data_IF_473391853985
#
_entry.id   IF_473391853985
#
_cell.length_a   1.000
_cell.length_b   1.000
_cell.length_c   1.000
_cell.angle_alpha   90.00
_cell.angle_beta   90.00
_cell.angle_gamma   90.00
#
_symmetry.space_group_name_H-M   'P 1'
#
loop_
_entity.id
_entity.type
_entity.pdbx_description
1 polymer ?
#
# COMPACT_ATOMS: atom_id res chain seq x y z
N UNK A 1 4.19 -8.38 24.98
CA UNK A 1 4.01 -7.32 24.33
C UNK A 1 2.79 -6.88 23.50
N UNK A 2 3.00 -7.47 21.83
CA UNK A 2 2.08 -7.63 20.90
C UNK A 2 0.75 -7.99 21.69
N UNK A 3 0.52 -9.23 21.77
CA UNK A 3 -0.76 -9.34 22.53
C UNK A 3 -1.67 -8.68 23.39
N UNK A 4 -0.65 -7.98 24.12
CA UNK A 4 -1.51 -6.91 24.75
C UNK A 4 -2.19 -5.58 24.24
N UNK A 5 -0.74 -5.47 23.25
CA UNK A 5 -1.46 -3.80 22.59
C UNK A 5 -2.65 -4.09 21.08
N UNK A 6 -2.58 -5.58 20.96
CA UNK A 6 -3.78 -6.16 19.98
C UNK A 6 -4.64 -5.69 20.44
N UNK A 7 -5.44 -6.17 22.16
CA UNK A 7 -6.45 -6.09 22.43
C UNK A 7 -6.94 -4.52 22.91
N UNK A 8 -5.63 -3.99 23.09
CA UNK A 8 -5.89 -2.46 24.40
C UNK A 8 -5.45 -1.35 23.44
N UNK A 9 -5.32 -1.77 21.87
CA UNK A 9 -4.87 -0.30 21.14
C UNK A 9 -5.64 0.06 20.16
N UNK A 10 -5.62 0.99 19.32
CA UNK A 10 -6.70 0.99 18.05
C UNK A 10 -5.95 -0.14 16.95
N UNK A 11 -6.91 -1.12 16.20
CA UNK A 11 -6.19 -2.13 15.25
C UNK A 11 -5.50 -1.20 14.29
N UNK A 12 -5.39 -0.39 13.70
CA UNK A 12 -4.68 0.02 13.02
C UNK A 12 -3.63 0.84 13.12
N UNK A 13 -3.65 1.05 14.24
CA UNK A 13 -2.35 1.83 15.37
C UNK A 13 -1.65 0.14 15.48
N UNK A 14 -2.13 -0.82 15.74
CA UNK A 14 -1.44 -1.80 16.27
C UNK A 14 -0.46 -2.18 15.25
N UNK A 15 -1.51 -2.73 13.89
CA UNK A 15 -1.16 -3.26 12.78
C UNK A 15 0.00 -2.52 12.39
N UNK A 16 0.03 -1.37 11.79
CA UNK A 16 1.30 -0.58 11.64
C UNK A 16 2.61 -0.47 12.58
N UNK A 17 2.10 -0.35 13.98
CA UNK A 17 3.55 -0.12 14.91
C UNK A 17 3.83 -1.80 14.93
N UNK A 18 3.38 -2.79 14.72
CA UNK A 18 3.34 -4.43 14.91
C UNK A 18 4.32 -4.59 13.51
N UNK A 19 4.01 -4.16 12.48
CA UNK A 19 4.76 -4.65 10.84
C UNK A 19 6.33 -3.81 10.82
N UNK A 20 6.37 -2.32 11.63
CA UNK A 20 7.12 -1.70 11.89
C UNK A 20 8.43 -2.59 13.01
N UNK A 21 7.64 -2.77 13.58
CA UNK A 21 8.52 -3.73 14.60
C UNK A 21 9.27 -5.20 13.94
N UNK A 22 8.85 -5.64 13.67
CA UNK A 22 8.69 -6.80 12.46
C UNK A 22 9.78 -6.82 11.58
N UNK A 23 9.86 -5.60 11.00
CA UNK A 23 10.58 -5.61 9.73
C UNK A 23 11.93 -4.71 10.75
N UNK A 24 12.12 -4.68 11.43
CA UNK A 24 13.20 -3.31 12.17
C UNK A 24 14.03 -4.16 12.74
N UNK A 25 13.61 -5.52 13.86
CA UNK A 25 13.80 -6.46 15.08
C UNK A 25 14.68 -7.18 14.15
N UNK A 26 15.95 -7.05 14.69
CA UNK A 26 16.70 -8.41 14.52
C UNK A 26 16.71 -9.78 14.87
N UNK A 27 15.47 -9.66 15.77
CA UNK A 27 15.11 -11.12 16.23
C UNK A 27 14.23 -11.70 15.34
N UNK A 28 13.27 -10.69 14.63
CA UNK A 28 11.72 -11.03 13.29
C UNK A 28 12.93 -11.14 12.08
N UNK A 29 14.11 -11.38 11.64
CA UNK A 29 14.94 -11.54 10.54
C UNK A 29 14.21 -12.47 10.07
N UNK A 30 14.16 -12.53 8.68
CA UNK A 30 13.64 -13.77 7.92
C UNK A 30 12.14 -13.74 8.10
N UNK A 31 11.14 -13.38 9.45
CA UNK A 31 9.84 -13.51 9.09
C UNK A 31 9.28 -13.16 8.21
N UNK A 32 7.98 -13.56 7.35
CA UNK A 32 7.42 -12.60 6.36
C UNK A 32 6.11 -12.49 7.50
N UNK A 33 5.80 -10.71 6.90
CA UNK A 33 4.72 -10.58 6.59
C UNK A 33 3.35 -10.77 5.94
N UNK A 34 2.33 -10.91 6.36
CA UNK A 34 1.00 -10.93 5.67
C UNK A 34 1.25 -9.80 4.55
N UNK A 35 0.75 -9.90 3.44
CA UNK A 35 0.68 -8.67 2.62
C UNK A 35 -0.70 -7.88 2.85
N UNK A 36 -0.21 -6.35 2.91
CA UNK A 36 -1.06 -5.44 3.41
C UNK A 36 -2.39 -5.39 2.87
N UNK A 37 -2.98 -5.83 1.24
CA UNK A 37 -4.10 -6.09 1.34
C UNK A 37 -4.69 -7.38 1.89
N UNK A 38 -4.29 -7.95 2.44
CA UNK A 38 -5.22 -9.27 3.37
C UNK A 38 -4.97 -8.94 4.59
N UNK A 39 -4.36 -7.85 5.46
CA UNK A 39 -4.40 -7.22 6.78
C UNK A 39 -5.39 -6.32 6.72
N UNK A 40 -5.52 -5.19 5.75
CA UNK A 40 -6.08 -4.24 5.53
C UNK A 40 -7.07 -3.91 4.30
N UNK A 41 -7.98 -4.83 4.09
CA UNK A 41 -8.92 -5.07 2.76
C UNK A 41 -9.51 -4.15 1.95
N UNK A 42 -10.06 -3.39 3.13
CA UNK A 42 -11.05 -2.16 3.13
C UNK A 42 -10.15 -0.70 2.29
N UNK A 43 -8.56 -0.98 2.68
CA UNK A 43 -7.87 0.55 2.18
C UNK A 43 -7.59 -0.23 0.07
N UNK A 44 -7.75 -1.48 -0.56
CA UNK A 44 -7.76 -2.46 -1.22
C UNK A 44 -8.52 -2.04 -2.06
N UNK A 45 -10.10 -2.05 -1.30
CA UNK A 45 -11.32 -2.60 -2.22
C UNK A 45 -11.96 -1.69 -2.29
N UNK A 46 -13.24 -1.36 -3.45
CA UNK A 46 -14.55 -0.72 -3.56
C UNK A 46 -15.45 -0.65 -2.19
N UNK A 47 -15.81 0.56 -1.86
CA UNK A 47 -17.03 0.47 -1.15
C UNK A 47 -18.10 -0.72 -1.79
N UNK A 48 -18.45 -0.77 -2.45
CA UNK A 48 -19.34 -1.51 -3.44
C UNK A 48 -18.99 -2.93 -3.24
N UNK A 49 -17.56 -3.32 -3.52
CA UNK A 49 -17.46 -4.78 -2.90
C UNK A 49 -16.57 -5.05 -2.16
N UNK A 50 -16.91 -4.16 -0.54
CA UNK A 50 -16.84 -4.23 0.60
C UNK A 50 -18.65 -4.79 1.13
N UNK A 51 -18.73 -4.22 0.44
CA UNK A 51 -21.24 -3.94 0.78
C UNK A 51 -21.19 -5.76 0.55
N UNK A 52 -20.89 -5.81 -0.61
CA UNK A 52 -21.24 -7.48 -1.16
C UNK A 52 -20.71 -8.39 -0.51
N UNK A 53 -19.18 -8.12 0.07
CA UNK A 53 -18.50 -9.34 1.06
C UNK A 53 -19.51 -9.43 2.61
N UNK A 54 -19.94 -8.10 3.03
CA UNK A 54 -20.87 -7.99 4.11
C UNK A 54 -22.40 -8.85 3.65
N UNK A 55 -22.61 -8.66 2.75
CA UNK A 55 -24.03 -9.09 2.26
C UNK A 55 -23.99 -10.52 2.21
N UNK A 56 -23.10 -11.13 1.81
CA UNK A 56 -22.32 -12.77 1.47
C UNK A 56 -22.51 -13.43 2.57
N UNK A 57 -22.23 -12.47 4.15
CA UNK A 57 -21.67 -12.85 5.54
C UNK A 57 -22.96 -13.32 6.05
N UNK A 58 -23.50 -11.82 5.92
CA UNK A 58 -25.13 -11.97 6.27
C UNK A 58 -25.90 -13.04 5.96
N UNK A 59 -25.68 -13.29 4.93
CA UNK A 59 -26.24 -14.55 4.15
C UNK A 59 -25.93 -16.12 4.75
N UNK A 60 -24.64 -16.17 5.26
CA UNK A 60 -24.43 -17.64 6.24
C UNK A 60 -23.47 -17.86 5.04
N UNK A 61 -22.84 -17.17 3.50
CA UNK A 61 -22.26 -18.02 2.92
C UNK A 61 -20.45 -17.86 3.19
N UNK A 62 -20.08 -18.97 3.51
CA UNK A 62 -18.19 -19.24 4.64
C UNK A 62 -17.19 -19.09 3.22
N UNK A 63 -17.62 -19.15 1.71
CA UNK A 63 -16.54 -19.38 0.68
C UNK A 63 -16.81 -18.36 -0.43
N UNK A 64 -17.16 -16.93 -0.52
CA UNK A 64 -18.01 -16.25 -1.69
C UNK A 64 -16.56 -15.83 -1.58
N UNK A 65 -16.67 -15.51 -3.28
CA UNK A 65 -15.54 -15.23 -4.02
C UNK A 65 -16.06 -14.29 -5.02
N UNK A 66 -15.58 -13.15 -5.57
CA UNK A 66 -15.90 -11.81 -6.02
C UNK A 66 -14.93 -11.03 -7.31
N UNK A 67 -15.05 -11.51 -8.19
CA UNK A 67 -14.27 -10.73 -9.64
C UNK A 67 -14.45 -9.41 -8.80
N UNK A 68 -13.53 -8.57 -8.82
CA UNK A 68 -13.66 -6.89 -8.56
C UNK A 68 -13.04 -5.74 -9.77
N UNK A 69 -13.37 -4.92 -10.10
CA UNK A 69 -12.62 -4.22 -10.77
C UNK A 69 -12.04 -2.69 -9.98
N UNK A 70 -11.16 -2.06 -11.21
CA UNK A 70 -10.71 -1.08 -10.85
C UNK A 70 -11.70 0.11 -10.55
N UNK A 71 -11.86 0.89 -10.41
CA UNK A 71 -12.62 2.48 -10.47
C UNK A 71 -13.44 2.53 -11.62
N UNK A 72 -12.27 3.14 -12.75
CA UNK A 72 -12.78 3.08 -14.07
C UNK A 72 -12.85 2.32 -14.81
N UNK A 73 -13.05 0.86 -14.64
CA UNK A 73 -13.36 -0.42 -15.41
C UNK A 73 -14.85 -0.41 -15.92
N UNK A 74 -16.16 0.56 -14.80
CA UNK A 74 -16.95 0.13 -15.84
C UNK A 74 -17.55 1.75 -16.75
N UNK A 75 -16.80 2.94 -16.41
CA UNK A 75 -17.08 4.22 -17.05
C UNK A 75 -16.02 4.91 -16.57
N UNK A 76 -15.23 5.37 -17.81
CA UNK A 76 -14.36 6.18 -18.26
C UNK A 76 -14.30 7.88 -18.02
N UNK A 77 -14.28 8.47 -16.91
CA UNK A 77 -14.69 10.09 -16.79
C UNK A 77 -14.25 10.69 -16.94
N UNK A 78 -12.57 10.62 -16.85
CA UNK A 78 -11.46 11.22 -16.92
C UNK A 78 -10.42 10.38 -17.44
N UNK A 79 -9.54 11.62 -18.09
CA UNK A 79 -8.48 10.45 -19.09
C UNK A 79 -7.91 10.08 -18.14
N UNK A 80 -7.04 10.20 -16.64
CA UNK A 80 -5.86 9.93 -15.67
C UNK A 80 -6.65 8.55 -15.21
N UNK A 81 -8.06 7.94 -15.30
CA UNK A 81 -8.49 6.73 -15.25
C UNK A 81 -8.27 5.47 -15.94
N UNK A 82 -7.85 6.00 -17.43
CA UNK A 82 -6.97 4.94 -18.14
C UNK A 82 -5.68 4.20 -17.72
N UNK A 83 -5.13 4.58 -16.59
CA UNK A 83 -3.99 3.77 -16.02
C UNK A 83 -4.72 3.70 -14.70
N UNK A 84 -5.97 3.42 -14.02
CA UNK A 84 -6.30 2.82 -12.99
C UNK A 84 -5.81 1.70 -12.59
N UNK A 85 -5.54 0.83 -13.61
CA UNK A 85 -5.49 -0.66 -13.47
C UNK A 85 -3.97 -0.32 -12.86
N UNK A 86 -3.30 0.34 -13.41
CA UNK A 86 -2.26 0.18 -12.47
C UNK A 86 -2.27 0.82 -11.54
N UNK A 87 -2.82 2.16 -10.99
CA UNK A 87 -2.78 2.80 -9.53
C UNK A 87 -3.54 2.17 -8.83
N UNK A 88 -4.12 1.60 -9.07
CA UNK A 88 -5.37 1.00 -8.16
C UNK A 88 -5.29 -0.15 -8.35
N UNK A 89 -3.04 -0.94 -8.26
CA UNK A 89 -2.91 -2.15 -8.33
C UNK A 89 -2.83 -2.52 -6.99
N UNK A 90 -2.86 -3.68 -6.58
CA UNK A 90 -2.48 -3.57 -4.72
C UNK A 90 -0.92 -4.33 -4.50
N UNK A 91 -0.87 -4.92 -5.76
CA UNK A 91 1.36 -4.64 -5.40
C UNK A 91 1.54 -3.79 -5.31
N UNK A 92 1.22 -2.77 -6.36
CA UNK A 92 1.95 -1.17 -6.33
C UNK A 92 1.67 -0.65 -5.11
N UNK A 93 0.10 -0.52 -4.76
CA UNK A 93 -0.18 0.03 -3.31
C UNK A 93 0.46 -0.08 -1.78
N UNK A 94 0.47 -1.73 -2.04
CA UNK A 94 1.55 -2.36 -1.22
C UNK A 94 2.85 -2.36 -0.99
N UNK A 95 3.40 -2.01 -2.47
CA UNK A 95 4.86 -1.55 -2.52
C UNK A 95 5.47 -0.63 -1.99
N UNK A 96 4.41 0.83 -2.28
CA UNK A 96 4.97 2.13 -2.13
C UNK A 96 4.24 1.85 -0.42
N UNK A 97 3.36 1.10 0.19
CA UNK A 97 3.52 1.12 2.32
C UNK A 97 4.82 0.33 2.38
N UNK A 98 5.22 -0.41 1.80
CA UNK A 98 6.54 -1.84 2.18
C UNK A 98 7.22 -0.20 2.40
N UNK A 99 8.02 -0.02 1.18
CA UNK A 99 8.64 1.12 0.88
C UNK A 99 8.57 2.34 2.41
N UNK A 100 7.97 2.24 3.27
CA UNK A 100 7.46 3.39 4.18
C UNK A 100 8.01 2.69 5.39
N UNK A 101 7.19 0.80 5.40
CA UNK A 101 7.31 0.63 6.54
C UNK A 101 9.35 0.21 7.06
N UNK A 102 10.04 0.11 5.55
CA UNK A 102 11.18 -0.14 5.44
C UNK A 102 11.92 1.06 6.06
N UNK A 103 11.60 2.11 5.56
CA UNK A 103 12.00 3.35 5.75
C UNK A 103 11.11 4.50 6.23
N UNK A 104 10.66 4.65 7.68
CA UNK A 104 9.46 5.16 8.28
C UNK A 104 10.16 6.65 8.07
N UNK A 105 9.37 7.87 7.84
CA UNK A 105 10.08 9.19 7.65
C UNK A 105 10.16 9.65 9.28
N UNK A 106 9.78 9.37 10.01
CA UNK A 106 9.67 9.89 11.42
C UNK A 106 10.53 8.99 12.44
N UNK A 107 11.18 8.02 11.51
CA UNK A 107 12.37 7.01 12.34
C UNK A 107 13.35 7.69 12.39
N UNK A 108 14.21 7.73 13.89
CA UNK A 108 16.17 8.40 13.40
C UNK A 108 16.21 6.77 13.48
N UNK A 109 17.60 6.96 12.53
CA UNK A 109 18.42 5.92 12.39
C UNK A 109 19.28 5.52 13.00
N UNK A 110 20.16 6.48 13.97
CA UNK A 110 21.12 6.71 14.76
C UNK A 110 20.55 5.96 16.15
N UNK A 111 19.39 6.69 16.68
CA UNK A 111 18.55 5.75 17.84
C UNK A 111 18.96 4.49 17.94
N UNK A 112 18.51 4.10 16.59
CA UNK A 112 18.07 2.42 16.28
C UNK A 112 19.32 1.72 15.82
N UNK A 113 20.34 2.28 15.10
CA UNK A 113 21.38 1.84 15.08
C UNK A 113 21.49 1.64 13.78
N UNK A 114 20.60 1.67 12.35
CA UNK A 114 20.30 1.73 11.24
C UNK A 114 21.66 2.12 10.26
N UNK A 115 22.00 1.20 9.22
CA UNK A 115 22.80 1.40 8.70
C UNK A 115 22.40 2.20 7.55
N UNK A 116 21.49 2.19 6.83
CA UNK A 116 20.43 2.46 5.85
C UNK A 116 20.37 4.22 5.49
N UNK A 117 20.69 4.94 6.89
CA UNK A 117 20.08 6.27 6.44
C UNK A 117 21.02 7.60 6.13
N UNK A 118 22.90 6.85 5.93
CA UNK A 118 23.49 7.74 5.30
C UNK A 118 23.10 7.47 3.77
N UNK A 119 22.59 6.67 3.03
CA UNK A 119 21.44 6.78 1.85
C UNK A 119 20.71 7.41 1.61
N UNK A 120 19.78 8.15 2.88
CA UNK A 120 18.32 8.13 2.95
C UNK A 120 17.60 9.17 1.63
N UNK A 121 18.10 10.26 1.66
CA UNK A 121 18.10 11.08 0.86
C UNK A 121 18.36 10.50 -0.99
N UNK A 122 19.24 9.74 -0.99
CA UNK A 122 19.76 8.58 -2.60
C UNK A 122 18.48 8.34 -2.68
N UNK A 123 18.36 7.23 -1.70
CA UNK A 123 17.25 6.02 -1.96
C UNK A 123 15.76 6.92 -1.70
N UNK A 124 15.86 8.02 -1.14
CA UNK A 124 14.19 8.78 -1.45
C UNK A 124 14.28 8.98 -3.14
N UNK A 125 15.31 10.08 -3.39
CA UNK A 125 15.31 10.75 -4.75
C UNK A 125 14.81 9.07 -5.26
N UNK A 126 16.11 8.26 -5.66
CA UNK A 126 15.85 7.03 -6.33
C UNK A 126 14.51 5.95 -6.44
N UNK A 127 14.16 6.15 -4.94
CA UNK A 127 12.35 5.29 -5.17
C UNK A 127 11.61 6.16 -5.95
N UNK A 128 11.38 7.52 -5.92
CA UNK A 128 10.21 8.27 -6.47
C UNK A 128 10.61 8.78 -8.02
N UNK A 129 12.25 8.57 -8.30
CA UNK A 129 12.31 8.93 -9.55
C UNK A 129 11.76 7.78 -10.45
N UNK A 130 12.46 5.89 -9.76
CA UNK A 130 11.57 5.17 -10.84
C UNK A 130 10.42 5.24 -10.55
N UNK A 131 9.83 4.82 -9.11
CA UNK A 131 8.39 4.88 -9.81
C UNK A 131 7.70 6.03 -10.35
N UNK A 132 7.82 7.30 -10.89
CA UNK A 132 7.67 7.63 -12.00
C UNK A 132 7.69 7.67 -13.17
N UNK A 133 8.98 7.26 -13.38
CA UNK A 133 9.57 6.81 -14.52
C UNK A 133 8.88 5.84 -15.33
N UNK A 134 8.08 4.54 -14.08
CA UNK A 134 7.50 3.21 -14.57
C UNK A 134 5.86 4.04 -14.69
N UNK A 135 5.30 5.24 -14.10
CA UNK A 135 3.60 5.57 -14.17
C UNK A 135 3.87 6.36 -15.59
N UNK A 136 5.14 6.85 -15.84
CA UNK A 136 5.05 7.60 -17.40
C UNK A 136 4.93 6.53 -18.86
N UNK A 137 5.82 5.79 -18.29
CA UNK A 137 5.06 4.44 -19.33
C UNK A 137 4.54 3.79 -19.56
N UNK A 138 3.16 3.96 -18.17
CA UNK A 138 1.55 3.14 -18.03
C UNK A 138 1.03 4.42 -19.02
N UNK A 139 1.29 5.85 -18.41
CA UNK A 139 0.68 7.03 -19.32
C UNK A 139 1.04 6.67 -20.96
N UNK A 140 1.84 6.73 -21.40
CA UNK A 140 2.31 6.56 -22.89
C UNK A 140 1.79 5.71 -23.36
N UNK A 141 1.65 4.25 -22.66
CA UNK A 141 0.52 3.22 -23.11
C UNK A 141 -0.45 3.56 -23.68
N UNK A 142 -0.80 4.26 -22.39
CA UNK A 142 -2.81 4.92 -22.70
C UNK A 142 -2.75 6.42 -23.31
N UNK A 143 -1.65 6.25 -24.23
CA UNK A 143 -1.71 7.67 -25.17
C UNK A 143 -2.00 8.89 -24.37
N UNK A 144 -1.75 8.80 -22.85
CA UNK A 144 -1.83 10.35 -22.00
C UNK A 144 -0.48 10.58 -22.38
N UNK A 145 -0.27 11.87 -21.79
CA UNK A 145 0.80 12.94 -22.01
C UNK A 145 2.12 12.41 -20.37
N UNK A 146 2.83 12.25 -20.17
CA UNK A 146 3.66 12.66 -19.11
C UNK A 146 2.88 13.83 -18.33
N UNK A 147 3.85 13.21 -16.87
CA UNK A 147 2.89 14.28 -16.22
C UNK A 147 2.98 15.62 -15.77
N UNK A 148 1.43 16.41 -15.84
CA UNK A 148 1.76 18.10 -16.02
C UNK A 148 1.97 18.31 -14.82
N UNK A 149 3.01 19.73 -14.59
CA UNK A 149 3.25 20.58 -13.30
C UNK A 149 2.08 20.94 -13.02
N UNK A 150 1.84 21.60 -11.60
CA UNK A 150 0.76 22.55 -11.16
C UNK A 150 1.38 23.77 -10.28
N UNK A 151 -0.04 24.44 -10.03
CA UNK A 151 0.72 25.67 -9.25
C UNK A 151 -0.09 25.84 -8.13
N UNK A 152 0.31 26.02 -6.94
CA UNK A 152 -0.33 26.43 -5.70
C UNK A 152 -0.99 27.44 -5.42
#
# INVERSE_FOLDING_TARGET
TAAWARDNVNEAQFAYAFSVAVVHRDDCAGLVLPPLYEVAPQLYLTSGDIMEFMSAKMQGQNNYVKMTNWTGGYEISQPEQLVGYFTEDAGLNAYYAYAHLYMPFWMNCEKYGLTTCQMRGEAFYYFHQQLLAHYNLHRMANYLPEMNNFDW
#
